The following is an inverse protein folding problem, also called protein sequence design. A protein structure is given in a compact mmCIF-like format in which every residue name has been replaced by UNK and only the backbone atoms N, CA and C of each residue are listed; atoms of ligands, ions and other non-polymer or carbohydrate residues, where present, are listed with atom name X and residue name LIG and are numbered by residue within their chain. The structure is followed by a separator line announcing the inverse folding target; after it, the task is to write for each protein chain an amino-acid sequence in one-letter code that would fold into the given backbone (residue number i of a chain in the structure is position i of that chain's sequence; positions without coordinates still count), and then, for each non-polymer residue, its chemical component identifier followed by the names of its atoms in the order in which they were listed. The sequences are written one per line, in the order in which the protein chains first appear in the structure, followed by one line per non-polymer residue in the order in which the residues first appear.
data_IF_003954669582
#
_entry.id   IF_003954669582
#
_cell.length_a   1.000
_cell.length_b   1.000
_cell.length_c   1.000
_cell.angle_alpha   90.00
_cell.angle_beta   90.00
_cell.angle_gamma   90.00
#
_symmetry.space_group_name_H-M   'P 1'
#
loop_
_entity.id
_entity.type
_entity.pdbx_description
1 polymer ?
#
# COMPACT_ATOMS: atom_id res chain seq x y z
N UNK A 1 -13.55 -48.53 -7.41
CA UNK A 1 -13.82 -48.41 -6.51
C UNK A 1 -12.80 -47.33 -5.86
N UNK A 2 -12.64 -46.09 -6.06
CA UNK A 2 -13.18 -45.16 -5.46
C UNK A 2 -12.29 -45.15 -3.93
N UNK A 3 -11.24 -44.26 -3.57
CA UNK A 3 -11.07 -42.92 -3.48
C UNK A 3 -11.48 -42.23 -1.92
N UNK A 4 -10.44 -42.20 -1.10
CA UNK A 4 -10.50 -40.92 -0.27
C UNK A 4 -9.39 -40.77 0.94
N UNK A 5 -8.33 -39.98 0.06
CA UNK A 5 -7.23 -39.15 0.52
C UNK A 5 -7.91 -38.41 1.73
N UNK A 6 -8.02 -37.97 2.56
CA UNK A 6 -8.56 -36.52 3.01
C UNK A 6 -6.77 -35.61 3.67
N UNK A 7 -6.55 -35.29 2.75
CA UNK A 7 -5.36 -34.55 3.59
C UNK A 7 -6.34 -33.18 3.72
N UNK A 8 -6.07 -32.94 5.00
CA UNK A 8 -6.42 -31.40 5.56
C UNK A 8 -5.18 -30.73 5.56
N UNK A 9 -5.63 -29.79 4.62
CA UNK A 9 -4.95 -27.92 4.51
C UNK A 9 -4.94 -27.99 5.35
N UNK A 10 -4.55 -27.55 6.73
CA UNK A 10 -4.52 -26.73 7.25
C UNK A 10 -3.98 -25.18 7.18
N UNK A 11 -5.24 -24.14 6.80
CA UNK A 11 -5.49 -22.82 6.27
C UNK A 11 -4.44 -21.87 7.59
N UNK A 12 -3.58 -21.58 7.30
CA UNK A 12 -2.32 -20.53 8.18
C UNK A 12 -3.33 -19.16 8.42
N UNK A 13 -3.76 -18.96 9.21
CA UNK A 13 -4.57 -17.75 9.88
C UNK A 13 -3.28 -16.43 9.65
N UNK A 14 -3.72 -15.28 8.12
CA UNK A 14 -3.11 -14.85 7.66
C UNK A 14 -3.41 -13.43 9.34
N UNK A 15 -2.45 -13.65 9.99
CA UNK A 15 -2.33 -12.54 10.81
C UNK A 15 -1.41 -11.19 10.07
N UNK A 16 -2.19 -10.18 10.46
CA UNK A 16 -1.68 -9.04 10.81
C UNK A 16 0.04 -9.24 11.55
N UNK A 17 1.06 -9.00 10.86
CA UNK A 17 2.45 -8.85 11.31
C UNK A 17 2.35 -7.47 11.59
N UNK A 18 1.40 -7.29 13.38
CA UNK A 18 2.14 -6.79 13.99
C UNK A 18 3.78 -6.64 14.77
N UNK A 19 4.85 -6.46 14.44
CA UNK A 19 6.25 -6.79 14.89
C UNK A 19 5.95 -5.30 15.58
N UNK A 20 5.53 -5.61 16.98
CA UNK A 20 6.60 -4.67 18.42
C UNK A 20 7.56 -5.30 18.24
N UNK A 21 8.98 -4.68 18.09
CA UNK A 21 9.73 -5.17 18.57
C UNK A 21 9.64 -5.36 19.99
N UNK A 22 10.04 -7.05 20.43
CA UNK A 22 10.34 -7.01 22.07
C UNK A 22 11.19 -5.82 23.23
N UNK A 23 10.85 -4.89 23.42
CA UNK A 23 11.56 -3.75 24.30
C UNK A 23 10.65 -3.81 25.40
N UNK A 24 11.06 -4.15 26.19
CA UNK A 24 10.02 -4.13 27.50
C UNK A 24 9.74 -2.71 27.88
N UNK A 25 8.14 -2.61 28.22
CA UNK A 25 7.78 -1.46 28.36
C UNK A 25 7.85 -1.00 29.73
N UNK A 26 8.97 -0.01 29.43
CA UNK A 26 9.27 0.68 31.11
C UNK A 26 8.50 1.82 30.69
N UNK A 27 7.71 2.75 31.62
CA UNK A 27 7.04 3.82 31.53
C UNK A 27 8.19 4.91 31.96
N UNK A 28 9.00 5.88 30.65
CA UNK A 28 9.69 6.74 30.69
C UNK A 28 8.76 7.84 31.05
N UNK A 29 8.80 8.63 32.17
CA UNK A 29 8.39 9.96 32.28
C UNK A 29 8.40 10.94 30.82
N UNK A 30 7.60 11.82 30.26
CA UNK A 30 7.36 12.67 29.38
C UNK A 30 8.59 13.86 29.58
N UNK A 31 9.44 13.42 28.85
CA UNK A 31 10.27 14.70 28.44
C UNK A 31 10.45 15.53 27.72
N UNK A 32 10.40 17.01 27.57
CA UNK A 32 9.84 17.69 27.38
C UNK A 32 11.00 17.98 25.96
N UNK A 33 9.76 18.42 24.89
CA UNK A 33 10.29 18.18 23.11
C UNK A 33 11.17 19.52 23.33
N UNK A 34 12.57 18.87 22.79
CA UNK A 34 13.15 19.64 22.50
C UNK A 34 13.02 20.73 20.94
N UNK A 35 12.81 21.46 21.14
CA UNK A 35 12.28 22.41 20.01
C UNK A 35 13.74 22.17 18.94
N UNK A 36 13.58 20.95 18.05
CA UNK A 36 15.07 21.00 16.87
C UNK A 36 14.44 21.83 15.66
N UNK A 37 15.22 22.85 15.40
CA UNK A 37 15.27 23.79 14.22
C UNK A 37 15.01 23.16 13.31
N UNK A 38 13.57 23.71 12.77
CA UNK A 38 12.43 23.03 11.81
C UNK A 38 13.15 23.13 10.42
N UNK A 39 13.95 22.11 10.08
CA UNK A 39 14.05 22.54 8.41
C UNK A 39 13.31 22.53 7.54
N UNK A 40 13.08 23.52 6.42
CA UNK A 40 11.80 23.81 5.94
C UNK A 40 11.98 21.70 4.90
N UNK A 41 10.91 21.64 5.08
CA UNK A 41 9.89 20.32 4.73
C UNK A 41 10.59 20.34 3.00
N UNK A 42 11.39 19.42 2.91
CA UNK A 42 11.32 19.38 1.23
C UNK A 42 10.34 18.77 0.76
N UNK A 43 10.03 19.35 -0.55
CA UNK A 43 8.93 19.59 -1.35
C UNK A 43 9.51 18.96 -2.72
N UNK A 44 10.52 19.00 -3.25
CA UNK A 44 11.24 18.59 -4.46
C UNK A 44 11.17 17.67 -4.79
N UNK A 45 10.44 16.73 -5.68
CA UNK A 45 11.04 14.94 -5.89
C UNK A 45 11.87 15.43 -7.29
N UNK A 46 13.25 14.98 -6.79
CA UNK A 46 13.84 14.97 -7.95
C UNK A 46 14.17 13.54 -8.84
N UNK A 47 14.04 13.72 -9.97
CA UNK A 47 13.55 12.63 -11.07
C UNK A 47 14.64 12.68 -12.61
N UNK A 48 15.25 12.06 -12.63
CA UNK A 48 16.54 11.88 -13.69
C UNK A 48 16.05 11.90 -15.12
N UNK A 49 16.49 12.63 -16.01
CA UNK A 49 16.01 11.91 -17.21
C UNK A 49 15.98 10.64 -17.55
N UNK A 50 14.93 9.79 -18.03
CA UNK A 50 15.07 8.49 -18.50
C UNK A 50 16.01 7.97 -19.00
N UNK A 51 16.76 6.61 -18.43
CA UNK A 51 17.60 5.84 -18.84
C UNK A 51 17.70 5.23 -19.75
N UNK A 52 19.01 5.08 -20.70
CA UNK A 52 19.04 4.34 -21.75
C UNK A 52 18.22 5.13 -23.17
N UNK A 53 18.36 6.18 -23.05
CA UNK A 53 17.09 6.86 -23.79
C UNK A 53 15.44 6.72 -24.43
N UNK A 54 15.07 6.13 -23.13
CA UNK A 54 13.66 5.54 -22.85
C UNK A 54 12.46 6.76 -23.31
N UNK A 55 11.39 6.29 -23.90
CA UNK A 55 10.41 7.55 -24.39
C UNK A 55 10.06 7.63 -23.06
N UNK A 56 10.12 7.30 -21.89
CA UNK A 56 9.20 7.47 -21.17
C UNK A 56 9.91 6.51 -19.53
N UNK A 57 10.35 7.30 -18.28
CA UNK A 57 10.30 7.15 -17.38
C UNK A 57 9.82 5.50 -17.16
N UNK A 58 10.89 4.07 -17.02
CA UNK A 58 9.95 3.15 -16.33
C UNK A 58 10.14 3.13 -14.76
N UNK A 59 9.15 2.81 -14.41
CA UNK A 59 8.90 2.79 -12.65
C UNK A 59 8.34 1.10 -12.55
N UNK A 60 9.48 1.05 -11.50
CA UNK A 60 8.93 -0.79 -11.34
C UNK A 60 8.64 -0.28 -9.45
N UNK A 61 7.20 -1.24 -9.22
CA UNK A 61 6.85 -1.54 -8.13
C UNK A 61 7.51 -2.65 -7.25
N UNK A 62 7.42 -2.68 -6.12
CA UNK A 62 8.12 -3.65 -5.33
C UNK A 62 6.72 -4.67 -4.78
N UNK A 63 7.23 -5.97 -4.98
CA UNK A 63 6.55 -6.80 -4.38
C UNK A 63 7.11 -8.22 -3.29
N UNK A 64 6.93 -8.38 -2.42
CA UNK A 64 7.61 -9.75 -1.77
C UNK A 64 6.12 -10.48 -1.66
N UNK A 65 6.33 -11.27 -2.31
CA UNK A 65 5.99 -12.51 -2.84
C UNK A 65 5.01 -12.96 -1.25
N UNK A 66 5.46 -13.20 -0.01
CA UNK A 66 5.26 -13.33 1.14
C UNK A 66 4.28 -12.43 2.14
N UNK A 67 3.90 -11.33 0.96
CA UNK A 67 3.03 -10.25 1.71
C UNK A 67 3.40 -8.69 1.57
N UNK A 68 2.83 -7.99 0.46
CA UNK A 68 2.68 -7.13 0.28
C UNK A 68 1.61 -6.15 0.38
N UNK A 69 1.53 -4.72 0.61
CA UNK A 69 0.10 -4.13 0.72
C UNK A 69 -0.27 -4.01 -0.46
N UNK A 70 -1.63 -3.98 -0.60
CA UNK A 70 -2.59 -4.21 -1.43
C UNK A 70 -2.61 -2.61 -1.94
N UNK A 71 -3.22 -1.57 -1.82
CA UNK A 71 -3.13 -0.37 -1.56
C UNK A 71 -2.13 0.34 -1.94
N UNK A 72 -1.11 0.47 -1.16
CA UNK A 72 0.46 1.07 -1.67
C UNK A 72 0.68 0.11 -2.59
N UNK A 73 -0.06 -1.37 -3.47
CA UNK A 73 0.60 -1.70 -3.98
C UNK A 73 -0.31 -1.28 -5.52
N UNK A 74 -1.77 -1.91 -5.48
CA UNK A 74 -2.07 -1.48 -7.02
C UNK A 74 -2.60 0.09 -7.22
N UNK A 75 -2.93 0.94 -6.12
CA UNK A 75 -3.16 2.72 -6.02
C UNK A 75 -1.67 3.08 -7.14
N UNK A 76 -0.51 2.85 -6.99
CA UNK A 76 0.53 3.57 -7.19
C UNK A 76 0.30 3.20 -9.44
N UNK A 77 -0.17 1.90 -9.21
CA UNK A 77 0.33 0.98 -10.61
C UNK A 77 -1.14 1.85 -11.72
N UNK A 78 -2.18 1.88 -10.79
CA UNK A 78 -2.90 1.86 -11.65
C UNK A 78 -3.19 3.52 -12.15
N UNK A 79 -2.68 4.88 -11.18
CA UNK A 79 -2.55 5.94 -11.23
C UNK A 79 -1.58 6.12 -12.41
N UNK A 80 -0.62 5.17 -12.52
CA UNK A 80 0.74 5.90 -13.52
C UNK A 80 0.39 5.18 -14.57
N UNK A 81 0.11 3.88 -14.87
CA UNK A 81 -0.74 3.36 -15.83
C UNK A 81 -2.13 4.11 -16.75
N UNK A 82 -2.60 5.18 -15.88
CA UNK A 82 -3.77 5.81 -16.40
C UNK A 82 -3.57 7.23 -16.84
N UNK A 83 -2.38 7.50 -16.52
CA UNK A 83 -1.69 8.94 -17.05
C UNK A 83 -1.00 8.71 -18.18
N UNK A 84 -0.48 7.18 -17.50
CA UNK A 84 0.36 7.60 -19.39
C UNK A 84 1.79 8.00 -19.11
N UNK A 85 1.97 8.78 -18.05
CA UNK A 85 3.18 9.41 -17.48
C UNK A 85 4.53 8.28 -17.23
N UNK A 86 4.68 7.16 -17.64
CA UNK A 86 5.76 6.53 -17.16
C UNK A 86 5.28 4.73 -17.86
N UNK A 87 6.30 4.14 -18.18
CA UNK A 87 6.01 2.71 -18.01
C UNK A 87 5.93 1.90 -16.71
N UNK A 88 5.16 1.32 -16.56
CA UNK A 88 5.06 0.81 -14.99
C UNK A 88 4.93 -0.73 -14.86
N UNK A 89 5.91 -1.27 -14.28
CA UNK A 89 6.20 -3.33 -14.38
C UNK A 89 6.14 -3.13 -12.61
N UNK A 90 5.48 -4.22 -12.61
CA UNK A 90 5.60 -5.40 -11.38
C UNK A 90 6.80 -6.32 -10.98
N UNK A 91 7.24 -6.28 -10.02
CA UNK A 91 8.33 -6.73 -10.30
C UNK A 91 8.78 -7.05 -8.73
N UNK A 92 9.14 -8.90 -8.80
CA UNK A 92 8.56 -9.51 -7.54
C UNK A 92 9.69 -10.27 -7.03
N UNK A 93 10.18 -9.95 -5.58
CA UNK A 93 11.71 -10.74 -5.02
C UNK A 93 11.30 -12.53 -6.12
N UNK A 94 10.44 -13.33 -5.72
CA UNK A 94 10.23 -14.54 -6.41
C UNK A 94 9.32 -14.73 -7.52
N UNK A 95 9.43 -15.86 -8.40
CA UNK A 95 8.47 -16.55 -9.45
C UNK A 95 7.25 -16.81 -8.96
N UNK A 96 5.81 -16.56 -8.83
CA UNK A 96 5.14 -17.52 -8.09
C UNK A 96 3.50 -16.40 -7.75
N UNK A 97 3.05 -16.55 -7.16
CA UNK A 97 1.87 -15.83 -6.55
C UNK A 97 2.35 -14.91 -5.54
N UNK A 98 2.02 -13.57 -5.95
CA UNK A 98 2.35 -12.63 -4.89
C UNK A 98 0.68 -12.41 -3.91
N UNK A 99 1.04 -12.32 -2.52
CA UNK A 99 0.52 -12.16 -1.62
C UNK A 99 0.24 -10.48 -1.06
N UNK A 100 -1.07 -10.32 -1.82
CA UNK A 100 -1.48 -8.77 -1.50
C UNK A 100 -2.26 -8.72 -0.30
N UNK A 101 -1.65 -8.33 1.30
CA UNK A 101 -2.20 -8.13 2.07
C UNK A 101 -3.28 -7.09 2.04
N UNK A 102 -4.59 -6.93 2.70
CA UNK A 102 -4.91 -8.15 3.39
C UNK A 102 -5.37 -9.13 2.74
N UNK A 103 -6.36 -8.77 1.85
CA UNK A 103 -6.89 -9.78 0.60
C UNK A 103 -7.15 -10.20 -0.79
N UNK A 104 -5.87 -9.80 -1.75
CA UNK A 104 -5.33 -10.33 -3.00
C UNK A 104 -4.65 -11.14 -3.36
N UNK A 105 -4.46 -11.40 -4.34
CA UNK A 105 -3.37 -12.07 -4.77
C UNK A 105 -3.37 -11.76 -6.21
N UNK A 106 -1.70 -11.78 -6.42
CA UNK A 106 -1.33 -11.45 -8.05
C UNK A 106 -0.34 -12.39 -8.20
N UNK A 107 -0.18 -11.85 -9.99
CA UNK A 107 0.90 -12.10 -10.58
C UNK A 107 1.70 -11.37 -10.98
N UNK A 108 2.98 -10.83 -10.66
CA UNK A 108 3.94 -9.74 -10.97
C UNK A 108 4.39 -9.95 -12.40
N UNK A 109 4.91 -9.14 -13.21
CA UNK A 109 5.17 -9.18 -14.47
C UNK A 109 6.45 -9.82 -14.88
N UNK A 110 7.23 -9.40 -13.33
CA UNK A 110 8.66 -10.08 -13.54
C UNK A 110 9.13 -10.35 -12.20
N UNK A 111 10.72 -10.91 -11.86
CA UNK A 111 11.53 -10.94 -10.89
C UNK A 111 12.99 -9.96 -10.86
N UNK A 112 12.84 -10.01 -9.60
CA UNK A 112 14.49 -8.99 -9.65
C UNK A 112 15.68 -9.45 -10.29
N UNK A 113 15.80 -10.66 -10.35
CA UNK A 113 16.82 -10.85 -11.24
C UNK A 113 16.34 -10.76 -12.42
N UNK A 114 14.97 -11.15 -13.30
CA UNK A 114 14.61 -11.17 -15.07
C UNK A 114 14.79 -10.08 -15.01
N UNK A 115 14.24 -8.62 -14.17
CA UNK A 115 14.30 -7.14 -14.05
C UNK A 115 15.60 -6.71 -14.34
N UNK A 116 16.39 -7.19 -13.62
CA UNK A 116 17.82 -6.38 -13.26
C UNK A 116 18.40 -7.10 -14.74
N UNK A 117 18.12 -8.25 -15.18
CA UNK A 117 19.00 -8.91 -16.85
C UNK A 117 18.36 -8.15 -17.41
N UNK A 118 16.94 -8.03 -17.66
CA UNK A 118 16.57 -7.14 -19.25
C UNK A 118 16.96 -5.50 -18.71
N UNK A 119 16.86 -5.03 -17.39
CA UNK A 119 17.08 -3.65 -17.80
C UNK A 119 18.46 -3.29 -16.85
N UNK A 120 19.66 -3.78 -17.14
CA UNK A 120 21.05 -3.17 -16.14
C UNK A 120 21.40 -2.22 -15.86
N UNK A 121 20.58 -0.38 -16.49
CA UNK A 121 20.85 0.19 -16.06
C UNK A 121 19.58 0.67 -15.35
N UNK A 122 19.03 -0.34 -14.19
CA UNK A 122 18.09 -0.30 -13.57
C UNK A 122 16.54 0.54 -13.39
N UNK A 123 15.91 0.85 -13.19
CA UNK A 123 14.45 1.78 -12.85
C UNK A 123 14.64 3.15 -12.94
N UNK A 124 13.73 3.81 -13.66
CA UNK A 124 14.29 5.15 -13.51
C UNK A 124 13.25 5.81 -12.17
N UNK A 125 12.18 4.96 -11.82
CA UNK A 125 11.58 5.13 -9.89
C UNK A 125 11.32 3.67 -9.50
N UNK A 126 12.08 3.98 -8.52
CA UNK A 126 11.44 2.27 -7.36
C UNK A 126 10.26 2.33 -6.79
N UNK A 127 9.02 2.18 -6.84
CA UNK A 127 7.98 2.32 -5.90
C UNK A 127 7.95 1.25 -4.79
N UNK A 128 8.16 1.34 -3.32
CA UNK A 128 8.39 0.20 -2.26
C UNK A 128 7.33 0.56 -1.79
N UNK A 129 5.86 -0.34 -1.92
CA UNK A 129 5.06 -0.59 -0.79
C UNK A 129 5.24 -0.91 0.60
N UNK A 130 4.44 -1.00 1.68
CA UNK A 130 4.64 -1.98 3.20
C UNK A 130 4.45 -3.28 2.61
N UNK A 131 5.23 -3.82 3.44
CA UNK A 131 5.72 -5.27 3.09
C UNK A 131 5.70 -5.99 4.19
N UNK A 132 5.08 -7.25 4.77
CA UNK A 132 4.66 -7.98 5.34
C UNK A 132 6.32 -7.89 6.36
N UNK A 133 7.03 -8.44 5.85
CA UNK A 133 8.95 -8.16 6.70
C UNK A 133 9.65 -7.26 5.60
N UNK A 134 9.41 -5.84 6.64
CA UNK A 134 10.25 -4.95 6.06
C UNK A 134 11.81 -5.11 5.64
N UNK A 135 12.49 -6.49 6.49
CA UNK A 135 13.82 -6.55 6.14
C UNK A 135 14.20 -7.96 5.85
N UNK A 136 13.60 -7.76 4.13
CA UNK A 136 14.03 -8.92 3.74
C UNK A 136 15.25 -8.93 2.92
N UNK A 137 16.37 -9.74 2.80
CA UNK A 137 17.46 -9.40 2.73
C UNK A 137 17.73 -9.71 1.05
N UNK A 138 17.05 -10.35 0.36
CA UNK A 138 17.13 -10.14 -1.12
C UNK A 138 16.33 -8.60 -1.46
N UNK A 139 15.22 -8.13 -1.14
CA UNK A 139 14.35 -7.07 -1.77
C UNK A 139 15.82 -5.65 -0.90
N UNK A 140 15.68 -5.59 0.25
CA UNK A 140 16.99 -4.95 0.68
C UNK A 140 17.94 -4.42 -0.23
N UNK A 141 19.01 -5.47 -0.55
CA UNK A 141 19.89 -5.30 -1.58
C UNK A 141 19.50 -5.02 -3.25
N UNK A 142 18.50 -5.87 -3.81
CA UNK A 142 17.85 -5.05 -4.55
C UNK A 142 17.45 -3.46 -4.75
N UNK A 143 16.86 -3.35 -3.67
CA UNK A 143 17.09 -1.53 -3.46
C UNK A 143 17.72 -0.84 -3.32
N UNK A 144 18.65 -1.19 -2.81
CA UNK A 144 20.48 -0.42 -2.77
C UNK A 144 20.70 -0.51 -4.23
N UNK A 145 20.74 -1.87 -5.26
CA UNK A 145 21.48 -1.48 -6.35
C UNK A 145 20.30 -0.61 -6.98
N UNK A 146 19.15 -0.64 -6.98
CA UNK A 146 18.58 0.52 -8.17
C UNK A 146 18.94 1.92 -7.45
N UNK A 147 19.23 1.90 -6.14
CA UNK A 147 19.44 3.36 -5.67
C UNK A 147 20.75 3.91 -6.54
N UNK A 148 21.97 3.17 -6.27
CA UNK A 148 23.16 2.76 -6.98
C UNK A 148 23.24 3.55 -7.98
N UNK A 149 22.28 2.25 -8.91
CA UNK A 149 21.74 2.70 -10.44
C UNK A 149 20.95 3.90 -10.96
N UNK A 150 20.94 4.81 -9.31
CA UNK A 150 20.40 6.08 -9.44
C UNK A 150 19.23 6.87 -9.43
N UNK A 151 17.51 5.20 -9.28
CA UNK A 151 16.47 5.37 -8.82
C UNK A 151 16.23 6.63 -7.91
N UNK A 152 14.93 6.96 -8.35
CA UNK A 152 14.76 7.87 -7.54
C UNK A 152 13.11 7.14 -6.29
N UNK A 153 13.64 6.78 -5.56
CA UNK A 153 12.92 6.20 -4.45
C UNK A 153 11.39 6.54 -3.62
N UNK A 154 10.20 5.90 -4.18
CA UNK A 154 8.86 6.09 -3.66
C UNK A 154 8.34 5.36 -2.64
N UNK A 155 8.66 5.53 -1.19
CA UNK A 155 8.06 4.74 -0.61
C UNK A 155 6.32 5.44 0.25
N UNK A 156 5.87 4.45 -0.41
CA UNK A 156 4.29 4.29 0.59
C UNK A 156 4.16 3.93 2.09
N UNK A 157 3.39 4.61 2.45
CA UNK A 157 2.90 3.87 3.99
C UNK A 157 3.94 3.47 5.07
N UNK A 158 4.04 2.16 5.27
CA UNK A 158 5.48 1.32 6.35
C UNK A 158 6.22 1.02 5.07
N UNK A 159 6.48 1.26 3.47
CA UNK A 159 7.33 1.50 2.86
C UNK A 159 8.54 1.90 3.23
N UNK A 160 8.29 2.62 4.16
CA UNK A 160 9.28 3.68 4.80
C UNK A 160 10.38 3.12 5.50
N UNK A 161 9.85 1.89 6.33
CA UNK A 161 10.72 1.37 7.11
C UNK A 161 11.42 0.58 6.43
N UNK A 162 11.28 -0.21 5.21
CA UNK A 162 11.75 -0.76 3.90
C UNK A 162 13.13 -0.18 3.51
N UNK A 163 12.58 1.09 3.16
CA UNK A 163 13.98 2.12 2.47
C UNK A 163 14.49 2.25 4.18
N UNK A 164 14.37 2.49 4.91
CA UNK A 164 15.18 2.73 6.25
C UNK A 164 15.89 1.85 6.34
N UNK A 165 15.56 0.50 6.75
CA UNK A 165 16.43 -0.80 7.00
C UNK A 165 17.50 -1.15 5.86
N UNK A 166 16.63 -0.43 4.55
CA UNK A 166 17.92 -0.17 3.41
C UNK A 166 19.17 0.69 3.76
N UNK A 167 18.61 1.30 4.43
CA UNK A 167 19.47 2.61 4.49
C UNK A 167 19.61 4.06 3.82
N UNK A 168 18.50 3.83 3.16
CA UNK A 168 18.61 4.87 1.93
C UNK A 168 17.36 6.32 2.51
N UNK A 169 17.11 6.19 3.95
CA UNK A 169 16.58 7.45 4.44
C UNK A 169 18.03 7.86 5.49
N UNK A 170 18.98 7.53 5.34
CA UNK A 170 19.69 8.47 6.40
C UNK A 170 19.84 9.92 6.16
N UNK A 171 19.74 10.54 6.85
CA UNK A 171 19.94 12.00 6.72
C UNK A 171 19.18 12.65 5.91
N UNK A 172 17.60 11.94 5.87
CA UNK A 172 16.65 12.59 5.48
C UNK A 172 15.41 12.55 6.04
N UNK A 173 14.76 13.50 5.12
CA UNK A 173 13.13 14.08 6.24
C UNK A 173 11.93 12.98 5.56
N UNK A 174 11.46 12.44 6.13
CA UNK A 174 10.41 11.09 6.14
C UNK A 174 9.43 11.27 6.67
N UNK A 175 8.31 10.74 6.05
CA UNK A 175 7.21 10.15 6.97
C UNK A 175 6.66 8.83 6.68
N UNK A 176 5.94 7.84 7.54
CA UNK A 176 5.64 7.01 7.37
C UNK A 176 3.99 6.70 7.59
N UNK A 177 3.33 5.81 8.26
CA UNK A 177 2.10 5.64 8.72
C UNK A 177 1.95 5.95 9.86
N UNK A 178 0.95 6.55 10.41
CA UNK A 178 0.98 7.34 11.76
C UNK A 178 1.29 6.09 13.14
N UNK A 179 0.99 4.85 12.63
CA UNK A 179 1.11 4.53 14.03
C UNK A 179 2.54 3.45 14.36
N UNK A 180 3.33 3.67 13.04
CA UNK A 180 4.75 3.18 13.39
C UNK A 180 5.79 3.93 13.39
N UNK A 181 5.10 5.42 12.80
CA UNK A 181 6.03 6.50 12.71
C UNK A 181 7.05 6.54 13.89
N UNK A 182 6.53 6.36 15.45
CA UNK A 182 7.26 6.69 16.67
C UNK A 182 8.06 5.43 16.53
N UNK A 183 8.04 4.24 16.88
CA UNK A 183 8.35 3.15 16.00
C UNK A 183 9.65 3.29 15.20
N UNK A 184 9.60 4.13 14.02
CA UNK A 184 10.89 4.41 12.94
C UNK A 184 11.83 5.35 13.57
N UNK A 185 11.05 6.76 14.36
CA UNK A 185 12.09 7.69 15.03
C UNK A 185 12.73 7.04 15.96
N UNK A 186 12.09 5.96 16.83
CA UNK A 186 13.28 5.66 17.95
C UNK A 186 14.31 4.65 17.23
N UNK A 187 14.43 3.89 16.15
CA UNK A 187 14.90 2.98 15.34
C UNK A 187 16.10 3.36 13.99
N UNK A 188 15.76 4.71 13.64
CA UNK A 188 15.94 5.45 12.74
C UNK A 188 16.51 7.08 13.24
N UNK A 189 17.39 6.96 14.13
CA UNK A 189 17.70 8.19 14.75
C UNK A 189 18.20 9.63 13.66
N UNK A 190 18.63 8.94 12.98
CA UNK A 190 19.66 10.21 11.60
C UNK A 190 18.62 10.21 10.34
N UNK A 191 17.23 9.63 10.46
CA UNK A 191 15.95 10.17 10.00
C UNK A 191 15.23 11.23 10.38
N UNK A 192 14.99 12.32 9.83
CA UNK A 192 14.23 13.13 10.16
C UNK A 192 12.96 12.67 10.19
N UNK A 193 11.90 12.32 10.99
CA UNK A 193 10.47 12.23 10.79
C UNK A 193 9.21 12.81 11.22
N UNK A 194 8.49 13.44 10.15
CA UNK A 194 7.63 14.42 10.10
C UNK A 194 6.24 13.84 10.35
N UNK A 195 5.40 14.57 10.95
CA UNK A 195 4.10 14.26 11.23
C UNK A 195 2.98 15.20 10.33
N UNK A 196 3.01 16.44 10.19
CA UNK A 196 2.69 16.95 9.29
C UNK A 196 2.32 17.33 7.80
N UNK A 197 2.80 16.04 7.50
CA UNK A 197 2.79 15.89 6.13
C UNK A 197 2.19 14.85 5.34
N UNK A 198 1.60 15.21 4.43
CA UNK A 198 1.01 13.09 3.88
C UNK A 198 2.24 12.56 2.92
N UNK A 199 3.46 13.13 2.60
CA UNK A 199 4.14 12.86 1.46
C UNK A 199 5.05 14.28 1.53
N UNK A 200 6.55 13.59 1.49
CA UNK A 200 7.30 14.35 2.29
C UNK A 200 8.39 13.87 0.35
N UNK A 201 8.82 14.79 0.19
CA UNK A 201 10.27 14.82 -1.12
C UNK A 201 11.28 15.10 -0.71
N UNK A 202 12.02 14.39 -0.34
CA UNK A 202 13.59 15.41 0.26
C UNK A 202 14.86 14.53 -1.86
N UNK A 203 15.32 15.06 -2.37
CA UNK A 203 15.78 14.79 -3.13
C UNK A 203 14.93 13.55 -3.90
N UNK A 204 16.06 12.64 -4.12
CA UNK A 204 15.30 12.03 -5.14
C UNK A 204 14.86 10.11 -4.04
N UNK A 205 14.10 10.76 -3.27
CA UNK A 205 13.25 10.27 -2.25
C UNK A 205 12.33 10.71 -1.80
N UNK A 206 10.58 10.09 -2.30
CA UNK A 206 9.67 10.58 -1.28
C UNK A 206 9.27 9.60 -0.58
N UNK A 207 8.18 9.82 0.31
CA UNK A 207 7.88 9.16 1.59
C UNK A 207 6.69 9.36 1.47
N UNK A 208 5.59 8.99 2.25
CA UNK A 208 4.02 8.80 2.29
C UNK A 208 3.44 8.38 3.95
N UNK A 209 2.29 8.61 3.97
CA UNK A 209 1.85 8.41 5.57
C UNK A 209 0.83 6.92 5.22
N UNK A 210 0.16 6.90 5.68
CA UNK A 210 -0.96 5.53 5.34
C UNK A 210 -1.99 5.65 4.52
N UNK A 211 -2.36 4.46 4.20
CA UNK A 211 -3.16 3.90 3.21
C UNK A 211 -3.87 5.07 2.21
N UNK A 212 -4.36 5.56 2.74
CA UNK A 212 -5.10 6.67 1.63
C UNK A 212 -4.21 7.71 1.12
N UNK A 213 -3.34 7.90 1.45
CA UNK A 213 -2.12 8.50 1.30
C UNK A 213 -1.42 7.85 -0.44
N UNK A 214 -1.67 6.93 -0.62
CA UNK A 214 -1.49 6.64 -1.59
C UNK A 214 -2.22 7.06 -2.99
N UNK A 215 -3.49 7.73 -3.05
CA UNK A 215 -3.87 8.38 -4.14
C UNK A 215 -3.22 9.80 -4.20
N UNK A 216 -3.12 10.38 -3.40
CA UNK A 216 -2.38 11.66 -3.30
C UNK A 216 -0.94 11.92 -3.57
N UNK A 217 -0.35 11.01 -3.11
CA UNK A 217 1.26 10.36 -3.31
C UNK A 217 1.60 10.35 -5.13
N UNK A 218 0.69 9.14 -5.47
CA UNK A 218 0.73 9.03 -6.68
C UNK A 218 0.51 10.37 -7.79
N UNK A 219 -0.37 10.97 -7.49
CA UNK A 219 -0.73 12.14 -8.42
C UNK A 219 0.46 13.25 -8.43
N UNK A 220 1.10 13.16 -6.86
CA UNK A 220 1.98 14.01 -6.95
C UNK A 220 3.42 13.43 -7.71
N UNK A 221 3.76 11.93 -7.58
CA UNK A 221 4.87 11.05 -8.51
C UNK A 221 4.16 11.72 -10.23
N UNK A 222 2.80 11.25 -10.49
CA UNK A 222 2.31 12.05 -11.82
C UNK A 222 2.97 13.42 -12.33
N UNK A 223 2.80 14.34 -11.38
CA UNK A 223 3.02 16.06 -11.79
C UNK A 223 4.43 15.67 -11.90
N UNK A 224 5.20 15.51 -10.54
CA UNK A 224 6.79 15.40 -11.16
C UNK A 224 7.28 14.38 -11.90
N UNK A 225 6.46 13.68 -12.98
CA UNK A 225 6.95 12.86 -13.91
C UNK A 225 6.52 13.93 -15.57
N UNK A 226 5.20 14.50 -15.40
CA UNK A 226 4.70 14.52 -16.55
C UNK A 226 4.23 16.40 -16.09
N UNK A 227 3.93 17.01 -15.25
CA UNK A 227 3.71 18.31 -14.63
C UNK A 227 2.86 18.37 -14.41
N UNK A 228 1.64 19.56 -13.83
CA UNK A 228 0.81 19.40 -12.95
C UNK A 228 -0.59 19.34 -13.87
N UNK A 229 -0.47 19.87 -15.52
CA UNK A 229 -2.04 19.17 -16.47
C UNK A 229 -2.07 17.71 -16.00
N UNK A 230 -0.68 17.16 -16.48
CA UNK A 230 -1.17 15.93 -16.36
C UNK A 230 -1.65 15.40 -15.23
N UNK A 231 -1.59 15.40 -14.46
CA UNK A 231 -1.55 15.46 -12.96
C UNK A 231 -3.39 15.68 -12.50
N UNK A 232 -3.75 17.03 -12.82
CA UNK A 232 -5.10 17.13 -12.96
C UNK A 232 -5.91 16.38 -13.72
N UNK A 233 -5.55 15.96 -15.02
CA UNK A 233 -6.39 15.10 -15.90
C UNK A 233 -6.40 14.14 -15.04
N UNK A 234 -5.30 13.47 -14.91
CA UNK A 234 -5.31 11.71 -14.17
C UNK A 234 -6.68 12.18 -13.38
N UNK A 235 -6.29 12.86 -11.96
CA UNK A 235 -7.11 13.36 -11.26
C UNK A 235 -8.63 13.01 -11.49
N UNK A 236 -8.74 13.86 -12.20
CA UNK A 236 -10.52 14.15 -13.00
C UNK A 236 -10.90 12.33 -13.78
N UNK A 237 -10.07 11.73 -13.98
CA UNK A 237 -10.00 10.43 -14.66
C UNK A 237 -10.11 9.10 -14.08
N UNK A 238 -9.67 9.43 -12.19
CA UNK A 238 -9.99 8.52 -11.26
C UNK A 238 -10.64 8.95 -10.01
N UNK A 239 -11.58 10.33 -10.43
CA UNK A 239 -12.55 10.65 -10.06
C UNK A 239 -12.03 11.36 -8.24
N UNK A 240 -10.98 11.73 -8.52
CA UNK A 240 -10.07 12.34 -7.09
C UNK A 240 -10.44 13.99 -7.82
N UNK A 241 -10.96 14.34 -6.48
CA UNK A 241 -11.28 15.68 -6.82
C UNK A 241 -10.32 17.16 -6.13
N UNK A 242 -9.66 16.70 -5.38
CA UNK A 242 -8.38 17.17 -4.78
C UNK A 242 -7.44 16.56 -3.99
N UNK A 243 -5.99 17.01 -4.36
CA UNK A 243 -5.19 16.53 -3.32
C UNK A 243 -4.27 17.47 -3.02
N UNK A 244 -3.75 16.85 -1.82
CA UNK A 244 -2.63 18.21 -1.16
C UNK A 244 -1.68 17.00 -0.35
N UNK A 245 -0.14 17.83 0.06
CA UNK A 245 0.47 17.36 1.11
C UNK A 245 0.40 17.59 1.87
N UNK A 246 -0.33 18.57 2.55
CA UNK A 246 -1.28 18.81 3.89
C UNK A 246 -1.99 18.34 4.72
N UNK A 247 -1.83 17.72 5.72
CA UNK A 247 -2.31 16.59 6.63
C UNK A 247 -1.55 16.47 7.85
N UNK A 248 -2.71 16.25 8.70
CA UNK A 248 -2.40 16.05 10.18
C UNK A 248 -2.19 14.91 10.62
N UNK A 249 -0.77 13.87 10.56
CA UNK A 249 -0.85 12.60 10.63
C UNK A 249 -0.96 12.38 12.56
N UNK A 250 -1.04 13.55 13.42
CA UNK A 250 -1.42 13.41 14.71
C UNK A 250 -2.56 13.18 15.41
N UNK A 251 -3.58 13.54 14.37
CA UNK A 251 -4.69 13.40 14.33
C UNK A 251 -5.54 11.83 14.29
N UNK A 252 -4.48 10.89 14.45
CA UNK A 252 -4.40 9.36 14.32
C UNK A 252 -4.05 9.03 15.44
N UNK A 253 -4.82 8.10 16.21
CA UNK A 253 -4.45 7.66 17.02
C UNK A 253 -5.24 6.26 17.79
N UNK A 254 -4.83 5.33 18.84
CA UNK A 254 -5.37 4.37 19.25
C UNK A 254 -6.22 5.00 20.44
N UNK A 255 -7.51 5.28 20.67
CA UNK A 255 -8.07 5.55 21.52
C UNK A 255 -8.70 4.35 22.44
N UNK A 256 -8.93 4.11 23.43
CA UNK A 256 -9.50 3.17 24.19
C UNK A 256 -11.11 2.61 23.49
N UNK A 257 -11.88 3.15 22.84
CA UNK A 257 -12.85 3.06 21.96
C UNK A 257 -12.62 2.13 20.82
N UNK A 258 -11.45 2.90 20.11
CA UNK A 258 -10.81 1.88 19.23
C UNK A 258 -9.95 0.74 19.04
N UNK A 259 -9.65 0.76 20.28
CA UNK A 259 -9.20 -0.66 20.91
C UNK A 259 -10.15 -1.60 21.27
N UNK A 260 -11.22 -1.36 22.07
CA UNK A 260 -12.42 -1.84 22.61
C UNK A 260 -12.77 -2.51 21.17
N UNK A 261 -13.56 -1.37 20.03
CA UNK A 261 -13.63 -2.23 19.05
C UNK A 261 -13.00 -3.30 18.13
N UNK A 262 -11.61 -2.86 18.15
CA UNK A 262 -10.86 -4.20 17.90
C UNK A 262 -10.88 -4.92 18.53
N UNK A 263 -10.43 -5.24 19.97
CA UNK A 263 -10.94 -6.54 20.35
C UNK A 263 -12.43 -7.21 20.41
N UNK A 264 -13.27 -6.37 20.15
CA UNK A 264 -14.70 -7.44 20.25
C UNK A 264 -14.85 -7.30 18.36
N UNK A 265 -14.38 -7.42 17.84
CA UNK A 265 -14.42 -7.73 16.58
C UNK A 265 -13.36 -8.75 16.44
N UNK A 266 -12.07 -8.77 16.87
CA UNK A 266 -11.14 -10.14 16.89
C UNK A 266 -12.40 -11.54 17.53
N UNK A 267 -12.88 -10.92 18.61
CA UNK A 267 -13.37 -11.95 19.76
C UNK A 267 -14.48 -12.37 19.05
N UNK A 268 -15.37 -11.36 18.23
CA UNK A 268 -16.16 -12.01 17.33
C UNK A 268 -16.44 -12.78 16.21
N UNK A 269 -15.35 -13.84 16.62
CA UNK A 269 -14.55 -14.65 15.04
C UNK A 269 -15.59 -16.04 14.86
N UNK A 270 -16.85 -15.98 15.72
CA UNK A 270 -17.91 -17.03 15.52
C UNK A 270 -18.97 -15.89 14.30
N UNK A 271 -18.32 -15.13 13.98
CA UNK A 271 -19.25 -14.32 12.86
C UNK A 271 -18.19 -13.70 12.30
N UNK A 272 -16.91 -14.28 11.75
CA UNK A 272 -16.13 -14.14 11.05
C UNK A 272 -16.64 -14.75 9.48
N UNK A 273 -16.45 -13.92 8.67
CA UNK A 273 -17.01 -14.11 7.30
C UNK A 273 -16.44 -13.79 6.29
N UNK A 274 -15.78 -14.61 5.43
CA UNK A 274 -15.70 -14.94 4.09
C UNK A 274 -16.58 -13.55 2.87
N UNK A 275 -16.37 -12.80 2.23
CA UNK A 275 -17.35 -12.18 1.19
C UNK A 275 -16.50 -12.81 -0.31
N UNK A 276 -17.19 -13.08 -0.75
CA UNK A 276 -17.24 -13.46 -2.70
C UNK A 276 -16.86 -11.64 -3.33
N UNK A 277 -15.86 -10.70 -3.60
CA UNK A 277 -15.53 -10.20 -4.71
C UNK A 277 -15.46 -10.75 -6.16
N UNK A 278 -16.62 -10.18 -6.74
CA UNK A 278 -16.70 -10.79 -8.41
C UNK A 278 -16.16 -9.79 -8.86
N UNK A 279 -14.86 -10.15 -9.85
CA UNK A 279 -14.25 -9.59 -10.64
C UNK A 279 -13.78 -9.91 -12.26
N UNK A 280 -14.02 -8.77 -13.07
CA UNK A 280 -14.65 -9.54 -14.68
C UNK A 280 -13.47 -9.49 -14.90
N UNK A 281 -12.96 -9.68 -16.22
CA UNK A 281 -11.89 -9.18 -17.41
C UNK A 281 -12.22 -7.32 -17.58
N UNK A 282 -11.18 -6.86 -17.36
CA UNK A 282 -10.99 -5.12 -17.26
C UNK A 282 -11.77 -4.32 -16.57
N UNK A 283 -11.47 -5.52 -15.13
CA UNK A 283 -11.62 -4.85 -14.52
C UNK A 283 -11.56 -3.46 -13.90
N UNK A 284 -11.69 -1.94 -13.17
CA UNK A 284 -10.89 -1.02 -12.44
C UNK A 284 -10.21 -1.42 -11.34
N UNK A 285 -8.74 -0.98 -11.38
CA UNK A 285 -7.86 -1.44 -10.15
C UNK A 285 -8.28 -0.87 -8.94
N UNK A 286 -8.88 0.55 -9.14
CA UNK A 286 -8.79 1.11 -7.66
C UNK A 286 -9.98 0.89 -7.29
N UNK A 287 -11.39 0.72 -7.46
CA UNK A 287 -12.62 0.29 -6.92
C UNK A 287 -12.23 -1.48 -6.41
N UNK A 288 -11.72 -2.23 -7.07
CA UNK A 288 -11.34 -3.22 -6.56
C UNK A 288 -10.32 -3.32 -5.16
N UNK A 289 -9.44 -2.39 -5.25
CA UNK A 289 -8.38 -2.64 -4.26
C UNK A 289 -9.13 -1.92 -3.03
N UNK A 290 -9.75 -0.44 -3.36
CA UNK A 290 -10.28 0.15 -2.35
C UNK A 290 -11.20 -0.62 -1.41
N UNK A 291 -11.80 -1.22 -2.36
CA UNK A 291 -13.25 -2.33 -1.51
C UNK A 291 -12.28 -3.19 -1.17
N UNK A 292 -11.67 -4.43 -1.91
CA UNK A 292 -11.30 -5.39 -0.95
C UNK A 292 -10.42 -5.35 0.60
N UNK A 293 -9.84 -4.22 0.32
CA UNK A 293 -8.90 -4.17 1.45
C UNK A 293 -9.49 -2.90 2.60
N UNK A 294 -10.53 -2.09 2.77
CA UNK A 294 -11.13 -1.58 3.36
C UNK A 294 -12.52 -2.68 3.92
N UNK A 295 -12.93 -3.51 3.33
CA UNK A 295 -13.73 -4.81 4.04
C UNK A 295 -12.94 -6.01 4.64
N UNK A 296 -11.67 -6.49 4.14
CA UNK A 296 -10.58 -7.18 5.04
C UNK A 296 -10.20 -6.58 6.27
N UNK A 297 -10.11 -5.04 6.34
CA UNK A 297 -9.68 -4.35 7.38
C UNK A 297 -10.85 -4.36 8.56
N UNK A 298 -12.11 -4.99 8.73
CA UNK A 298 -12.62 -4.85 9.79
C UNK A 298 -12.63 -5.75 11.11
N UNK A 299 -11.96 -6.95 10.77
CA UNK A 299 -11.33 -8.21 11.17
C UNK A 299 -12.35 -8.79 11.68
N UNK A 300 -13.41 -8.86 10.60
CA UNK A 300 -14.78 -9.61 10.95
C UNK A 300 -14.92 -10.29 9.47
N UNK A 301 -14.30 -9.61 8.21
CA UNK A 301 -14.53 -10.12 7.30
C UNK A 301 -13.00 -10.55 6.38
N UNK A 302 -13.21 -11.39 5.66
CA UNK A 302 -12.19 -11.66 4.69
C UNK A 302 -12.53 -11.97 2.99
N UNK A 303 -11.92 -10.97 2.36
CA UNK A 303 -12.50 -10.91 0.88
C UNK A 303 -12.04 -11.85 -0.11
N UNK A 304 -12.35 -12.63 -0.83
CA UNK A 304 -11.94 -13.96 -1.93
C UNK A 304 -12.34 -12.69 -2.98
N UNK A 305 -11.77 -12.59 -3.83
CA UNK A 305 -11.46 -12.38 -5.34
C UNK A 305 -12.25 -13.56 -6.28
N UNK A 306 -13.05 -13.13 -6.77
CA UNK A 306 -13.71 -14.42 -7.56
C UNK A 306 -14.22 -14.35 -8.82
N UNK A 307 -13.83 -15.24 -9.46
CA UNK A 307 -14.16 -15.31 -11.09
C UNK A 307 -14.40 -16.98 -11.56
N UNK A 308 -14.76 -17.23 -12.76
CA UNK A 308 -14.87 -18.80 -13.70
C UNK A 308 -13.35 -18.88 -14.22
N UNK A 309 -12.24 -17.76 -13.62
CA UNK A 309 -11.12 -17.85 -14.40
C UNK A 309 -10.07 -18.22 -13.34
N UNK A 310 -9.15 -18.19 -13.17
CA UNK A 310 -8.03 -18.87 -12.55
C UNK A 310 -7.15 -17.52 -12.17
N UNK A 311 -6.68 -16.68 -13.26
CA UNK A 311 -6.48 -15.08 -13.45
C UNK A 311 -7.10 -14.43 -14.29
N UNK A 312 -7.63 -13.28 -13.69
CA UNK A 312 -8.29 -11.87 -14.39
C UNK A 312 -6.95 -10.76 -14.78
N UNK A 313 -7.66 -10.15 -15.77
CA UNK A 313 -6.60 -9.13 -15.88
C UNK A 313 -7.58 -7.71 -15.93
N UNK A 314 -6.48 -7.02 -14.94
CA UNK A 314 -7.50 -5.89 -15.16
C UNK A 314 -7.24 -4.76 -16.27
N UNK A 315 -8.00 -3.65 -15.87
CA UNK A 315 -8.13 -2.69 -17.23
C UNK A 315 -6.64 -2.29 -18.06
N UNK A 316 -5.47 -1.92 -16.87
CA UNK A 316 -4.09 -1.98 -17.20
C UNK A 316 -3.38 -2.78 -17.49
N UNK A 317 -4.07 -3.99 -17.16
CA UNK A 317 -2.68 -5.14 -17.05
C UNK A 317 -2.31 -6.16 -15.46
N UNK A 318 -2.95 -5.92 -14.63
CA UNK A 318 -2.74 -6.27 -13.36
C UNK A 318 -2.93 -7.45 -13.49
N UNK A 319 -2.52 -8.47 -13.13
CA UNK A 319 -3.30 -10.24 -13.40
C UNK A 319 -3.53 -10.49 -11.99
N UNK A 320 -4.63 -10.47 -11.34
CA UNK A 320 -4.95 -11.05 -10.46
C UNK A 320 -5.21 -12.59 -10.44
N UNK A 321 -4.77 -13.11 -9.37
CA UNK A 321 -5.03 -14.64 -9.19
C UNK A 321 -6.68 -14.65 -8.05
N UNK A 322 -7.49 -15.37 -8.76
CA UNK A 322 -9.20 -15.30 -8.33
C UNK A 322 -9.07 -16.90 -7.81
N UNK A 323 -10.36 -16.52 -7.65
CA UNK A 323 -10.99 -18.51 -7.14
C UNK A 323 -12.54 -18.21 -7.68
N UNK A 324 -13.27 -19.23 -7.85
CA UNK A 324 -14.35 -19.81 -7.68
C UNK A 324 -15.25 -19.25 -6.69
N UNK A 325 -16.71 -18.32 -7.34
CA UNK A 325 -17.39 -18.05 -6.25
C UNK A 325 -18.27 -18.87 -5.34
N UNK A 326 -17.94 -19.25 -3.86
CA UNK A 326 -17.93 -20.03 -2.95
C UNK A 326 -19.63 -19.64 -2.81
N UNK A 327 -21.15 -20.73 -2.73
CA UNK A 327 -22.59 -20.15 -2.57
C UNK A 327 -22.29 -19.90 -1.26
N UNK A 328 -21.89 -20.39 -0.15
CA UNK A 328 -21.95 -20.50 1.05
C UNK A 328 -21.64 -18.80 1.61
N UNK A 329 -20.91 -17.87 0.62
CA UNK A 329 -19.73 -16.71 0.48
C UNK A 329 -21.50 -15.73 0.29
N UNK A 330 -21.45 -14.25 1.47
CA UNK A 330 -21.87 -13.41 0.75
C UNK A 330 -21.34 -12.24 -0.35
N UNK A 331 -21.65 -12.10 -1.28
CA UNK A 331 -21.18 -10.90 -2.25
C UNK A 331 -20.73 -9.38 -1.71
N UNK A 332 -19.47 -8.91 -2.00
CA UNK A 332 -19.79 -7.13 -1.96
C UNK A 332 -19.73 -6.79 -3.04
N UNK A 333 -20.37 -5.85 -3.40
CA UNK A 333 -20.84 -5.02 -4.59
C UNK A 333 -19.55 -3.71 -4.78
N UNK A 334 -19.15 -3.68 -5.53
CA UNK A 334 -18.04 -2.16 -5.76
C UNK A 334 -19.33 -1.29 -6.32
N UNK A 335 -19.00 -0.06 -5.97
CA UNK A 335 -20.43 1.10 -6.05
C UNK A 335 -20.17 1.25 -7.45
N UNK A 336 -21.47 1.26 -7.93
CA UNK A 336 -21.52 1.53 -9.40
C UNK A 336 -21.18 3.21 -9.63
N UNK A 337 -20.61 3.22 -11.12
CA UNK A 337 -20.38 4.71 -11.76
C UNK A 337 -18.91 5.42 -10.73
N UNK A 338 -18.73 4.89 -9.67
CA UNK A 338 -17.56 5.68 -8.92
C UNK A 338 -16.29 5.50 -9.36
N UNK A 339 -14.94 6.20 -9.25
CA UNK A 339 -13.77 6.08 -9.17
C UNK A 339 -12.91 6.46 -8.37
N UNK A 340 -11.74 5.77 -7.90
CA UNK A 340 -10.79 6.33 -7.17
C UNK A 340 -11.43 6.42 -5.69
N UNK A 341 -11.04 8.08 -5.37
CA UNK A 341 -11.31 7.84 -4.02
C UNK A 341 -12.56 8.18 -3.81
N UNK A 342 -13.44 8.30 -4.37
CA UNK A 342 -14.69 8.65 -4.45
C UNK A 342 -16.00 6.91 -3.92
N UNK A 343 -15.14 6.10 -4.01
CA UNK A 343 -15.19 4.65 -3.70
C UNK A 343 -15.51 4.74 -2.50
N UNK A 344 -14.28 5.00 -1.37
CA UNK A 344 -14.40 4.34 -0.27
C UNK A 344 -14.96 5.11 0.96
N UNK A 345 -15.62 6.96 0.88
CA UNK A 345 -17.10 6.68 1.60
C UNK A 345 -18.20 5.94 1.52
N UNK A 346 -18.37 5.14 0.38
CA UNK A 346 -19.27 4.26 0.08
C UNK A 346 -19.02 2.80 0.69
N UNK A 347 -17.88 2.52 0.92
CA UNK A 347 -17.17 1.04 1.19
C UNK A 347 -17.53 1.55 2.48
N UNK A 348 -16.89 2.15 3.08
CA UNK A 348 -17.22 2.63 4.83
C UNK A 348 -18.73 3.03 5.10
N UNK A 349 -19.94 3.04 4.52
CA UNK A 349 -21.10 3.67 4.69
C UNK A 349 -21.73 1.99 4.63
N UNK A 350 -20.95 0.99 3.82
CA UNK A 350 -22.05 -0.39 3.72
C UNK A 350 -21.36 -1.28 4.49
N UNK A 351 -19.71 -0.96 5.50
CA UNK A 351 -19.75 -1.36 6.77
C UNK A 351 -20.43 -1.13 7.71
N UNK A 352 -20.42 0.46 7.75
CA UNK A 352 -21.16 1.05 9.04
C UNK A 352 -22.31 0.24 9.26
N UNK A 353 -23.73 0.29 7.85
CA UNK A 353 -24.72 -0.26 7.59
C UNK A 353 -24.41 -1.88 8.31
N UNK A 354 -23.48 -2.38 7.89
CA UNK A 354 -23.27 -4.21 8.61
C UNK A 354 -22.98 -4.18 10.06
N UNK A 355 -22.07 -3.49 10.26
CA UNK A 355 -21.17 -3.62 11.31
C UNK A 355 -20.84 -2.63 12.64
N UNK A 356 -21.92 -1.60 12.32
CA UNK A 356 -22.16 -0.11 12.65
C UNK A 356 -20.66 0.42 12.79
N UNK A 357 -21.20 2.11 13.61
CA UNK A 357 -20.45 3.01 12.82
C UNK A 357 -19.09 2.79 13.79
N UNK A 358 -18.85 2.12 15.09
CA UNK A 358 -17.71 1.78 15.57
C UNK A 358 -16.64 0.68 14.34
N UNK A 359 -17.23 -0.01 14.16
CA UNK A 359 -16.12 -1.16 13.17
C UNK A 359 -15.85 -0.04 11.80
N UNK A 360 -16.96 0.71 11.19
CA UNK A 360 -16.10 1.50 10.09
C UNK A 360 -15.12 2.87 10.70
N UNK A 361 -15.43 3.36 11.34
CA UNK A 361 -14.42 4.15 12.16
C UNK A 361 -12.98 3.73 12.72
N UNK A 362 -13.11 2.15 12.82
CA UNK A 362 -11.59 1.16 12.78
C UNK A 362 -11.16 1.04 11.63
N UNK A 363 -11.90 0.57 10.19
CA UNK A 363 -11.38 0.70 9.15
C UNK A 363 -10.91 2.08 8.67
N UNK A 364 -11.66 3.17 8.97
CA UNK A 364 -10.98 4.51 8.34
C UNK A 364 -9.97 4.86 9.42
N UNK A 365 -9.93 4.51 9.90
CA UNK A 365 -7.82 5.00 11.29
C UNK A 365 -7.50 4.33 10.59
N UNK A 366 -7.59 3.40 10.25
CA UNK A 366 -6.48 2.18 9.58
C UNK A 366 -5.97 2.44 8.38
N UNK A 367 -6.96 2.87 7.61
CA UNK A 367 -6.79 3.39 6.55
C UNK A 367 -6.10 5.27 6.37
N UNK A 368 -6.25 5.55 7.36
CA UNK A 368 -5.67 7.07 7.63
C UNK A 368 -6.51 8.07 6.85
N UNK A 369 -8.10 7.34 7.02
CA UNK A 369 -9.18 8.52 5.93
C UNK A 369 -9.55 9.16 6.78
N UNK A 370 -9.57 10.35 6.75
CA UNK A 370 -10.23 11.36 7.57
C UNK A 370 -12.08 11.20 7.47
N UNK A 371 -12.74 10.79 8.44
CA UNK A 371 -14.38 10.30 8.51
C UNK A 371 -14.96 11.34 9.25
#
# INVERSE_FOLDING_TARGET
MRERKRGGVMRAAAALCVYAALGAWVPGRSGQAVADGARPVAQTLTIGVPKDGRKRPLVAIVADNAGTETTDFIVPYAILKTSGSADVVAVSSEAGAVDLMPALRMLADTTFDRFDASVPSGADVVIVPALHRADRPEVLAWLRRQAVAGATMVAICDGAEVLANAGLLRQRTATSHWYSRDGLRRRFTDTVWVADRRYVMDGNVMTTTGVSASIPASLALVSALAGSAAARETARNIGAQAWSDVHDGNRFGLSARALATALTNRVAFWRHQTFDLPVENGFDELPVALTADAWARTWRSDIAATADARVIESKHGLRLLVQPADPGHARVTIPDGRRGDAVLPRVLADIAARYGDATSDWVALQLEYPK
#
